data_IF_602487923148
#
_entry.id   IF_602487923148
#
_cell.length_a   1.000
_cell.length_b   1.000
_cell.length_c   1.000
_cell.angle_alpha   90.00
_cell.angle_beta   90.00
_cell.angle_gamma   90.00
#
_symmetry.space_group_name_H-M   'P 1'
#
loop_
_entity.id
_entity.type
_entity.pdbx_description
1 polymer ?
#
# COMPACT_ATOMS: atom_id res chain seq x y z
N UNK A 1 10.44 -11.14 -7.86
CA UNK A 1 9.11 -10.21 -6.53
C UNK A 1 7.84 -10.64 -6.21
N UNK A 2 7.23 -10.42 -5.43
CA UNK A 2 5.91 -10.70 -5.18
C UNK A 2 4.73 -9.47 -5.99
N UNK A 3 4.09 -10.12 -7.00
CA UNK A 3 3.65 -9.24 -7.69
C UNK A 3 2.25 -7.99 -7.41
N UNK A 4 1.91 -8.81 -5.86
CA UNK A 4 0.88 -8.59 -4.95
C UNK A 4 1.11 -8.22 -3.11
N UNK A 5 0.90 -7.86 -2.80
CA UNK A 5 0.53 -7.22 -1.15
C UNK A 5 -0.84 -7.53 -0.80
N UNK A 6 -1.06 -8.58 -0.26
CA UNK A 6 -2.06 -8.90 0.58
C UNK A 6 -2.15 -7.99 2.11
N UNK A 7 -3.02 -7.30 2.63
CA UNK A 7 -3.06 -6.56 3.96
C UNK A 7 -4.29 -7.33 4.34
N UNK A 8 -4.40 -7.59 5.43
CA UNK A 8 -5.72 -8.28 6.50
C UNK A 8 -4.94 -8.65 7.83
N UNK A 9 -6.09 -9.44 8.24
CA UNK A 9 -5.86 -9.92 9.99
C UNK A 9 -5.61 -11.26 9.90
N UNK A 10 -5.37 -12.23 8.74
CA UNK A 10 -4.98 -13.49 8.90
C UNK A 10 -3.69 -13.74 8.97
N UNK A 11 -2.88 -13.92 10.28
CA UNK A 11 -1.40 -14.19 10.75
C UNK A 11 -0.61 -14.90 8.86
N UNK A 12 -1.45 -15.56 8.47
CA UNK A 12 -0.75 -16.80 7.59
C UNK A 12 -1.07 -16.66 6.09
N UNK A 13 -2.34 -15.58 5.99
CA UNK A 13 -2.50 -15.46 4.24
C UNK A 13 -1.98 -14.10 4.02
N UNK A 14 -2.53 -13.05 5.13
CA UNK A 14 -1.26 -11.70 4.37
C UNK A 14 -0.36 -11.47 4.50
N UNK A 15 0.08 -10.55 3.91
CA UNK A 15 1.48 -10.39 3.68
C UNK A 15 2.00 -8.87 4.60
N UNK A 16 1.12 -8.51 5.17
CA UNK A 16 0.77 -7.09 5.87
C UNK A 16 -0.38 -7.51 6.67
N UNK A 17 0.35 -8.17 8.49
CA UNK A 17 -0.63 -8.58 9.38
C UNK A 17 -1.48 -7.10 9.82
N UNK A 18 -2.53 -6.69 10.09
CA UNK A 18 -2.98 -6.13 11.04
C UNK A 18 -3.79 -6.63 11.82
N UNK A 19 -3.45 -6.14 13.28
CA UNK A 19 -3.68 -7.08 14.47
C UNK A 19 -5.03 -5.62 15.23
N UNK A 20 -6.01 -5.56 14.27
CA UNK A 20 -7.12 -4.60 14.37
C UNK A 20 -8.39 -5.51 14.26
N UNK A 21 -9.06 -6.03 14.31
CA UNK A 21 -10.50 -6.78 14.92
C UNK A 21 -11.19 -6.16 13.03
N UNK A 22 -11.53 -4.90 13.09
CA UNK A 22 -12.26 -4.35 11.97
C UNK A 22 -11.54 -4.89 10.99
N UNK A 23 -10.56 -5.37 11.03
CA UNK A 23 -9.75 -5.69 9.79
C UNK A 23 -9.93 -6.99 9.15
N UNK A 24 -11.08 -7.28 8.05
CA UNK A 24 -11.01 -8.61 7.49
C UNK A 24 -10.06 -9.20 7.40
N UNK A 25 -10.13 -10.33 7.13
CA UNK A 25 -8.92 -11.66 7.58
C UNK A 25 -8.35 -11.33 6.24
N UNK A 26 -8.69 -11.16 4.80
CA UNK A 26 -8.46 -10.66 3.30
C UNK A 26 -8.84 -9.26 3.34
N UNK A 27 -8.11 -8.32 3.66
CA UNK A 27 -8.91 -7.15 3.24
C UNK A 27 -8.77 -6.46 2.41
N UNK A 28 -7.79 -5.87 2.04
CA UNK A 28 -7.05 -5.31 0.28
C UNK A 28 -5.85 -5.88 -0.17
N UNK A 29 -5.86 -5.58 -1.51
CA UNK A 29 -4.85 -5.92 -1.73
C UNK A 29 -3.98 -4.69 -2.87
N UNK A 30 -2.90 -4.78 -2.31
CA UNK A 30 -1.86 -3.80 -3.65
C UNK A 30 -1.28 -4.56 -4.77
N UNK A 31 -1.52 -4.22 -6.01
CA UNK A 31 -1.09 -4.48 -7.51
C UNK A 31 0.05 -4.14 -7.48
N UNK A 32 1.22 -4.21 -8.05
CA UNK A 32 2.15 -3.54 -9.07
C UNK A 32 1.73 -3.64 -10.38
N UNK A 33 1.46 -2.62 -10.80
CA UNK A 33 1.50 -2.61 -12.19
C UNK A 33 2.10 -1.86 -13.05
N UNK A 34 2.82 -1.72 -14.61
CA UNK A 34 3.68 -1.52 -15.07
C UNK A 34 3.74 0.50 -14.86
N UNK A 35 3.01 0.88 -14.49
CA UNK A 35 2.93 2.38 -14.39
C UNK A 35 2.88 2.89 -12.77
N UNK A 36 2.69 2.04 -11.63
CA UNK A 36 2.62 2.50 -10.58
C UNK A 36 1.73 1.14 -9.77
N UNK A 37 1.32 1.32 -8.70
CA UNK A 37 0.39 0.39 -7.70
C UNK A 37 -1.34 0.84 -7.72
N UNK A 38 -1.56 0.11 -7.66
CA UNK A 38 -3.11 -0.27 -7.62
C UNK A 38 -3.52 -0.90 -6.29
N UNK A 39 -4.50 -0.16 -5.42
CA UNK A 39 -5.44 -0.72 -4.61
C UNK A 39 -6.67 -0.95 -4.96
N UNK A 40 -6.95 -2.84 -4.17
CA UNK A 40 -8.17 -2.90 -4.22
C UNK A 40 -8.75 -3.47 -2.79
N UNK A 41 -10.04 -3.18 -2.84
CA UNK A 41 -10.68 -3.89 -1.64
C UNK A 41 -10.98 -5.51 -2.36
N UNK A 42 -11.34 -6.07 -0.89
CA UNK A 42 -11.52 -7.72 -1.48
C UNK A 42 -12.60 -7.94 -0.58
N UNK A 43 -13.94 -7.29 -0.94
CA UNK A 43 -15.16 -7.43 -0.26
C UNK A 43 -14.79 -7.68 1.03
N UNK A 44 -13.93 -6.28 1.53
CA UNK A 44 -13.62 -5.96 3.09
C UNK A 44 -15.23 -5.96 3.89
N UNK A 45 -15.41 -6.02 5.28
CA UNK A 45 -16.77 -6.00 5.88
C UNK A 45 -16.72 -4.27 6.63
N UNK A 46 -15.63 -3.93 6.27
CA UNK A 46 -15.71 -1.80 7.36
C UNK A 46 -15.85 -1.40 5.93
N UNK A 47 -14.99 -2.04 4.29
CA UNK A 47 -14.54 -1.19 3.60
C UNK A 47 -12.96 -0.53 3.39
N UNK A 48 -12.66 -0.47 2.44
CA UNK A 48 -11.24 0.02 2.17
C UNK A 48 -11.52 1.48 1.56
N UNK A 49 -10.53 2.79 2.45
CA UNK A 49 -10.62 4.43 1.98
C UNK A 49 -9.54 4.58 1.72
N UNK A 50 -9.21 5.60 0.59
CA UNK A 50 -8.42 5.88 -0.01
C UNK A 50 -8.39 7.49 -0.07
N UNK A 51 -7.90 8.10 1.09
CA UNK A 51 -7.70 9.49 0.98
C UNK A 51 -9.07 10.01 1.43
N UNK A 52 -9.61 9.50 2.36
CA UNK A 52 -11.28 9.11 3.20
C UNK A 52 -12.26 9.24 2.11
N UNK A 53 -12.13 8.43 1.19
CA UNK A 53 -13.20 8.30 -0.36
C UNK A 53 -12.86 6.88 -0.12
N UNK A 54 -14.33 6.13 0.06
CA UNK A 54 -14.59 4.52 0.30
C UNK A 54 -14.35 4.13 -0.95
N UNK A 55 -13.49 3.23 -1.34
CA UNK A 55 -13.23 2.69 -2.79
C UNK A 55 -13.58 0.76 -3.22
N UNK A 56 -13.48 0.79 -4.47
CA UNK A 56 -13.39 -0.84 -4.43
C UNK A 56 -11.87 -0.77 -5.05
N UNK A 57 -11.52 0.23 -6.13
CA UNK A 57 -10.16 0.37 -6.53
C UNK A 57 -9.85 1.56 -6.66
N UNK A 58 -8.37 1.96 -6.33
CA UNK A 58 -7.60 3.39 -6.74
C UNK A 58 -6.45 2.97 -7.27
N UNK A 59 -5.78 3.98 -7.82
CA UNK A 59 -4.72 4.00 -8.51
C UNK A 59 -3.54 4.94 -6.88
N UNK A 60 -2.73 4.15 -6.30
CA UNK A 60 -1.81 4.57 -5.18
C UNK A 60 -0.53 5.42 -5.74
N UNK A 61 -0.84 6.58 -5.18
CA UNK A 61 0.39 7.42 -5.30
C UNK A 61 0.97 7.60 -3.90
N UNK A 62 2.61 8.31 -3.96
CA UNK A 62 2.88 8.50 -2.94
C UNK A 62 2.37 9.21 -1.75
N UNK A 63 2.39 9.33 -0.76
CA UNK A 63 1.78 10.29 0.69
C UNK A 63 0.07 9.75 0.93
N UNK A 64 -0.18 9.18 -0.06
CA UNK A 64 -1.75 8.39 0.00
C UNK A 64 -2.12 7.69 1.23
N UNK A 65 -3.30 7.87 1.39
CA UNK A 65 -3.85 7.31 3.20
C UNK A 65 -4.79 6.40 2.48
N UNK A 66 -4.38 5.41 3.03
CA UNK A 66 -5.19 4.30 2.85
C UNK A 66 -5.88 3.68 4.65
N UNK A 67 -7.24 3.97 4.74
CA UNK A 67 -7.45 3.21 5.84
C UNK A 67 -8.59 1.80 5.51
N UNK A 68 -8.49 0.94 6.30
CA UNK A 68 -8.90 -0.45 6.48
C UNK A 68 -8.98 -0.59 8.20
N UNK A 69 -10.59 -0.87 7.99
CA UNK A 69 -10.96 -0.93 9.01
C UNK A 69 -10.94 0.85 9.85
N UNK A 70 -10.42 0.49 11.59
CA UNK A 70 -10.06 1.30 12.20
C UNK A 70 -8.40 2.19 12.33
N UNK A 71 -7.77 0.92 11.38
CA UNK A 71 -6.19 1.40 10.97
C UNK A 71 -6.39 2.04 9.88
N UNK A 72 -4.95 3.28 10.12
CA UNK A 72 -4.47 3.97 8.66
C UNK A 72 -3.16 3.72 8.43
N UNK A 73 -3.15 3.83 7.22
CA UNK A 73 -1.21 3.82 7.01
C UNK A 73 -1.28 4.68 5.68
N UNK A 74 -0.32 5.36 5.88
CA UNK A 74 0.47 6.11 4.64
C UNK A 74 1.84 4.91 3.89
N UNK A 75 1.08 5.30 1.96
CA UNK A 75 1.94 4.85 1.67
C UNK A 75 3.86 5.90 1.33
N UNK A 76 4.52 4.80 1.46
CA UNK A 76 5.76 5.63 1.25
C UNK A 76 6.47 5.33 0.45
N UNK A 77 7.19 5.65 -0.46
CA UNK A 77 8.03 5.03 -1.55
C UNK A 77 9.58 5.71 -0.83
N UNK A 78 10.82 4.52 -0.54
CA UNK A 78 12.22 5.13 -0.85
C UNK A 78 12.55 5.97 -2.10
N UNK A 79 13.38 6.94 -1.17
CA UNK A 79 13.94 7.90 -2.06
C UNK A 79 14.55 7.16 -2.98
N UNK A 80 14.50 6.89 -3.86
CA UNK A 80 16.11 6.45 -4.81
C UNK A 80 17.18 7.26 -3.99
N UNK A 81 17.89 6.36 -3.73
CA UNK A 81 19.47 7.14 -2.92
C UNK A 81 20.36 7.99 -4.53
N UNK A 82 19.85 9.06 -3.97
CA UNK A 82 20.72 10.44 -4.53
C UNK A 82 22.08 10.32 -4.80
N UNK A 83 22.22 8.98 -5.27
CA UNK A 83 24.19 9.18 -5.68
C UNK A 83 24.35 10.43 -6.45
N UNK A 84 24.62 11.29 -5.41
CA UNK A 84 25.37 12.77 -6.16
C UNK A 84 26.50 11.95 -6.84
N UNK A 85 26.70 11.87 -8.41
CA UNK A 85 27.79 11.88 -8.85
C UNK A 85 28.14 13.54 -8.63
N UNK A 86 29.24 13.31 -7.82
CA UNK A 86 30.51 14.76 -7.76
C UNK A 86 30.95 14.40 -8.86
N UNK A 87 30.58 15.57 -9.75
CA UNK A 87 31.83 16.15 -10.95
C UNK A 87 32.92 15.99 -10.33
N UNK A 88 33.58 14.98 -10.19
CA UNK A 88 35.10 15.19 -10.12
C UNK A 88 35.71 16.44 -11.52
N UNK A 89 35.28 17.73 -11.69
CA UNK A 89 35.94 18.89 -12.57
C UNK A 89 37.40 18.25 -12.79
N UNK A 90 37.77 18.43 -14.07
CA UNK A 90 39.02 18.93 -14.60
C UNK A 90 39.92 19.22 -13.45
N UNK A 91 41.05 18.70 -13.05
CA UNK A 91 42.40 19.20 -14.11
C UNK A 91 44.00 18.68 -13.39
#
# INVERSE_FOLDING_TARGET
FKEDILIGRHPTLADVVLADPTVSARHARILRQATGFQLLDLGSTNGTYLNGKRIQEGALHENDVIRLGATTLVLQFPRASQHTLATRGED
#
